data_IF_489072235724
#
_entry.id   IF_489072235724
#
_cell.length_a   1.000
_cell.length_b   1.000
_cell.length_c   1.000
_cell.angle_alpha   90.00
_cell.angle_beta   90.00
_cell.angle_gamma   90.00
#
_symmetry.space_group_name_H-M   'P 1'
#
loop_
_entity.id
_entity.type
_entity.pdbx_description
1 polymer ?
#
# COMPACT_ATOMS: atom_id res chain seq x y z
N UNK A 1 -11.33 1.98 16.67
CA UNK A 1 -10.18 1.77 15.76
C UNK A 1 -10.66 3.66 14.71
N UNK A 2 -9.07 4.03 14.84
CA UNK A 2 -9.64 5.33 14.10
C UNK A 2 -10.11 5.06 12.90
N UNK A 3 -11.03 5.32 12.47
CA UNK A 3 -11.17 5.52 10.76
C UNK A 3 -11.17 6.42 9.85
N UNK A 4 -10.47 7.33 10.27
CA UNK A 4 -9.91 8.90 9.33
C UNK A 4 -8.47 8.11 9.31
N UNK A 5 -7.63 7.33 10.05
CA UNK A 5 -6.49 7.05 10.03
C UNK A 5 -6.03 5.50 9.71
N UNK A 6 -7.24 4.59 10.02
CA UNK A 6 -6.98 3.13 9.42
C UNK A 6 -8.42 2.85 8.40
N UNK A 7 -8.25 2.16 7.25
CA UNK A 7 -9.06 1.41 6.69
C UNK A 7 -9.00 0.34 6.02
N UNK A 8 -10.02 -0.85 6.30
CA UNK A 8 -9.99 -1.72 6.36
C UNK A 8 -9.87 -2.38 4.57
N UNK A 9 -9.68 -3.48 3.68
CA UNK A 9 -10.10 -4.07 2.74
C UNK A 9 -9.51 -5.66 2.67
N UNK A 10 -10.48 -5.98 1.92
CA UNK A 10 -10.42 -7.09 2.27
C UNK A 10 -9.36 -7.82 0.88
N UNK A 11 -8.91 -9.24 1.43
CA UNK A 11 -7.89 -9.22 0.54
C UNK A 11 -8.49 -11.02 0.10
N UNK A 12 -7.95 -11.51 -0.80
CA UNK A 12 -8.06 -13.09 -1.24
C UNK A 12 -6.92 -13.98 -0.11
N UNK A 13 -7.57 -15.11 0.50
CA UNK A 13 -7.00 -15.79 1.76
C UNK A 13 -5.48 -16.26 1.56
N UNK A 14 -5.33 -16.58 -0.08
CA UNK A 14 -3.87 -16.55 -0.38
C UNK A 14 -2.77 -15.71 -0.19
N UNK A 15 -3.13 -14.39 -0.93
CA UNK A 15 -2.33 -13.00 -0.49
C UNK A 15 -2.21 -12.83 0.71
N UNK A 16 -3.22 -12.93 1.76
CA UNK A 16 -3.43 -13.14 3.46
C UNK A 16 -1.79 -13.82 3.82
N UNK A 17 -1.98 -14.71 3.74
CA UNK A 17 -1.13 -16.34 3.76
C UNK A 17 0.10 -15.49 3.55
N UNK A 18 0.47 -14.83 2.25
CA UNK A 18 1.44 -14.73 1.60
C UNK A 18 2.25 -13.96 2.34
N UNK A 19 1.22 -12.41 3.11
CA UNK A 19 1.61 -11.39 3.60
C UNK A 19 1.58 -11.92 5.07
N UNK A 20 1.28 -12.60 5.49
CA UNK A 20 1.57 -13.04 6.86
C UNK A 20 2.98 -13.80 7.14
N UNK A 21 3.52 -14.55 5.63
CA UNK A 21 4.74 -15.27 5.99
C UNK A 21 6.42 -13.91 5.50
N UNK A 22 5.43 -12.94 4.74
CA UNK A 22 6.25 -11.99 4.64
C UNK A 22 7.04 -11.14 6.21
N UNK A 23 5.65 -10.35 6.46
CA UNK A 23 5.61 -10.26 8.04
C UNK A 23 6.75 -11.50 9.06
N UNK A 24 6.19 -12.44 9.19
CA UNK A 24 7.27 -12.87 9.85
C UNK A 24 8.91 -13.09 9.80
N UNK A 25 9.16 -13.43 8.59
CA UNK A 25 10.28 -13.20 7.54
C UNK A 25 10.99 -11.73 7.88
N UNK A 26 10.49 -10.49 7.95
CA UNK A 26 10.71 -9.63 8.25
C UNK A 26 10.61 -8.77 9.35
N UNK A 27 9.80 -9.84 10.23
CA UNK A 27 9.91 -9.01 11.63
C UNK A 27 8.87 -7.64 11.74
N UNK A 28 7.90 -7.57 10.61
CA UNK A 28 6.87 -6.68 10.34
C UNK A 28 5.53 -6.79 10.70
N UNK A 29 4.79 -5.87 11.49
CA UNK A 29 2.81 -6.26 11.52
C UNK A 29 2.62 -5.76 10.12
N UNK A 30 1.58 -6.77 9.58
CA UNK A 30 0.85 -6.74 8.31
C UNK A 30 0.68 -5.00 7.78
N UNK A 31 0.22 -4.59 8.43
CA UNK A 31 0.10 -2.71 8.33
C UNK A 31 1.31 -2.49 8.00
N UNK A 32 2.30 -2.37 8.55
CA UNK A 32 3.55 -1.89 8.06
C UNK A 32 4.40 -2.74 6.46
N UNK A 33 4.06 -3.98 6.86
CA UNK A 33 4.15 -4.47 6.05
C UNK A 33 3.68 -4.10 4.65
N UNK A 34 1.87 -4.02 4.37
CA UNK A 34 1.45 -3.56 3.27
C UNK A 34 1.89 -1.95 3.15
N UNK A 35 2.03 -1.10 3.87
CA UNK A 35 2.30 0.29 4.15
C UNK A 35 3.74 0.33 2.99
N UNK A 36 4.49 -0.62 3.28
CA UNK A 36 6.31 -0.68 2.59
C UNK A 36 5.45 -1.08 1.20
N UNK A 37 5.00 -2.31 0.88
CA UNK A 37 4.40 -2.68 -0.48
C UNK A 37 3.88 -1.54 -1.04
N UNK A 38 3.12 -0.77 -0.99
CA UNK A 38 2.20 0.52 -1.14
C UNK A 38 3.06 0.93 -2.37
N UNK A 39 3.63 1.51 -0.86
CA UNK A 39 4.75 2.77 -1.50
C UNK A 39 5.98 2.54 -1.97
N UNK A 40 6.72 1.05 -1.88
CA UNK A 40 7.64 0.71 -3.17
C UNK A 40 7.47 0.81 -4.44
N UNK A 41 5.44 0.43 -4.41
CA UNK A 41 4.74 -0.23 -6.03
C UNK A 41 4.84 1.29 -6.70
N UNK A 42 4.44 1.96 -6.00
CA UNK A 42 4.16 3.71 -6.20
C UNK A 42 5.02 4.74 -7.00
N UNK A 43 5.98 3.98 -6.04
CA UNK A 43 8.16 4.82 -6.25
C UNK A 43 8.30 4.19 -7.62
N UNK A 44 7.96 2.62 -7.99
CA UNK A 44 8.57 2.04 -9.14
C UNK A 44 7.25 2.29 -10.22
N UNK A 45 6.06 2.51 -9.93
CA UNK A 45 5.36 3.17 -11.44
C UNK A 45 5.91 4.94 -11.52
N UNK A 46 5.68 5.82 -10.43
CA UNK A 46 6.49 7.07 -10.89
C UNK A 46 7.48 6.79 -11.49
N UNK A 47 8.35 6.00 -11.19
CA UNK A 47 9.96 6.02 -12.32
C UNK A 47 9.63 5.42 -13.61
N UNK A 48 8.67 4.58 -13.53
CA UNK A 48 8.14 3.99 -15.09
C UNK A 48 7.58 5.12 -15.80
N UNK A 49 6.70 5.86 -15.30
CA UNK A 49 6.20 6.80 -16.27
C UNK A 49 6.93 7.90 -15.74
N UNK A 50 8.02 8.00 -15.39
CA UNK A 50 8.98 9.55 -15.55
C UNK A 50 8.34 10.64 -14.56
N UNK A 51 7.35 10.50 -13.65
CA UNK A 51 6.82 11.51 -12.85
C UNK A 51 7.79 11.43 -11.33
N UNK A 52 7.34 12.30 -11.00
CA UNK A 52 7.86 13.14 -9.34
C UNK A 52 6.93 12.26 -8.13
N UNK A 53 7.75 11.27 -7.29
CA UNK A 53 6.83 10.71 -6.58
C UNK A 53 5.58 11.34 -5.98
N UNK A 54 6.03 12.43 -5.26
CA UNK A 54 4.61 13.37 -5.04
C UNK A 54 3.51 13.90 -5.57
N UNK A 55 4.38 14.25 -6.99
CA UNK A 55 2.51 14.50 -8.08
C UNK A 55 2.03 13.21 -8.50
N UNK A 56 2.82 12.09 -8.30
CA UNK A 56 2.10 11.12 -8.91
C UNK A 56 1.45 10.70 -7.57
N UNK A 57 2.03 10.83 -6.29
CA UNK A 57 0.56 10.39 -5.09
C UNK A 57 -0.70 10.71 -5.12
N UNK A 58 0.05 12.44 -5.59
CA UNK A 58 -1.69 13.06 -5.21
C UNK A 58 -2.82 13.11 -6.56
N UNK A 59 -1.97 13.14 -7.60
CA UNK A 59 -2.71 12.23 -8.86
C UNK A 59 -3.79 11.06 -8.11
N UNK A 60 -3.12 9.94 -7.83
CA UNK A 60 -3.70 8.72 -7.40
C UNK A 60 -4.83 8.69 -6.25
N UNK A 61 -4.35 9.69 -5.37
CA UNK A 61 -5.29 10.65 -4.10
C UNK A 61 -6.25 11.14 -4.74
N UNK A 62 -6.04 11.95 -5.45
CA UNK A 62 -7.45 12.39 -6.14
C UNK A 62 -8.14 12.22 -7.19
N UNK A 63 -7.86 10.76 -7.53
CA UNK A 63 -9.06 10.09 -8.66
C UNK A 63 -9.48 9.24 -8.30
N UNK A 64 -8.94 9.32 -6.35
CA UNK A 64 -10.54 8.29 -6.15
C UNK A 64 -11.60 8.61 -5.41
N UNK A 65 -12.10 8.34 -6.16
CA UNK A 65 -14.03 8.77 -6.00
C UNK A 65 -14.52 8.64 -5.07
N UNK A 66 -14.14 7.87 -3.64
CA UNK A 66 -15.42 7.55 -2.73
C UNK A 66 -14.64 6.33 -1.98
N UNK A 67 -14.80 7.13 -0.57
CA UNK A 67 -14.41 6.46 0.58
C UNK A 67 -15.31 6.44 1.53
#
# INVERSE_FOLDING_TARGET
MDTTRWKSVAVRAEDYFLLKGLCKEKFRAPGTMISKLVHEYVEFQAKKNKLDIDQYKKKLMNGHADD
#
